data_IF_378870862657
#
_entry.id   IF_378870862657
#
_cell.length_a   1.000
_cell.length_b   1.000
_cell.length_c   1.000
_cell.angle_alpha   90.00
_cell.angle_beta   90.00
_cell.angle_gamma   90.00
#
_symmetry.space_group_name_H-M   'P 1'
#
loop_
_entity.id
_entity.type
_entity.pdbx_description
1 polymer ?
#
# COMPACT_ATOMS: atom_id res chain seq x y z
N UNK A 1 3.51 -9.52 -16.89
CA UNK A 1 3.41 -8.50 -17.67
C UNK A 1 2.02 -7.62 -17.09
N UNK A 2 2.35 -6.68 -15.84
CA UNK A 2 0.99 -6.49 -15.20
C UNK A 2 0.29 -5.44 -15.55
N UNK A 3 0.78 -4.40 -16.30
CA UNK A 3 0.10 -3.21 -17.31
C UNK A 3 -1.02 -3.19 -17.69
N UNK A 4 0.12 -5.00 -18.37
CA UNK A 4 -1.74 -5.62 -19.57
C UNK A 4 -2.06 -5.93 -18.89
N UNK A 5 -2.52 -7.27 -17.91
CA UNK A 5 -3.52 -7.41 -17.15
C UNK A 5 -4.38 -6.29 -16.46
N UNK A 6 -4.15 -5.52 -16.37
CA UNK A 6 -4.84 -4.51 -15.37
C UNK A 6 -4.91 -3.72 -16.48
N UNK A 7 -5.11 -3.14 -17.94
CA UNK A 7 -5.61 -2.44 -18.74
C UNK A 7 -6.56 -3.52 -18.94
N UNK A 8 -6.67 -4.72 -19.37
CA UNK A 8 -7.68 -5.73 -19.59
C UNK A 8 -8.81 -5.92 -18.49
N UNK A 9 -8.32 -5.60 -17.62
CA UNK A 9 -9.81 -5.75 -16.76
C UNK A 9 -10.17 -4.29 -16.26
N UNK A 10 -9.37 -3.22 -16.45
CA UNK A 10 -10.32 -1.98 -17.01
C UNK A 10 -11.14 -1.55 -17.60
N UNK A 11 -10.63 -2.60 -18.70
CA UNK A 11 -11.33 -2.46 -20.49
C UNK A 11 -12.79 -3.22 -20.01
N UNK A 12 -12.71 -4.60 -19.49
CA UNK A 12 -13.47 -5.34 -19.38
C UNK A 12 -14.85 -4.48 -18.25
N UNK A 13 -14.61 -3.70 -17.57
CA UNK A 13 -14.87 -3.07 -16.49
C UNK A 13 -16.00 -2.18 -17.28
N UNK A 14 -15.15 -1.54 -17.88
CA UNK A 14 -15.45 -0.13 -19.35
C UNK A 14 -16.28 0.86 -18.34
N UNK A 15 -15.74 0.92 -17.03
CA UNK A 15 -16.54 2.09 -16.08
C UNK A 15 -15.44 3.14 -15.76
N UNK A 16 -15.42 4.39 -15.91
CA UNK A 16 -14.65 5.06 -14.89
C UNK A 16 -14.11 4.87 -13.59
N UNK A 17 -15.55 4.42 -13.21
CA UNK A 17 -15.47 4.11 -11.49
C UNK A 17 -14.84 2.86 -11.23
N UNK A 18 -14.97 2.05 -11.91
CA UNK A 18 -15.25 0.27 -11.47
C UNK A 18 -16.36 0.06 -11.10
N UNK A 19 -17.41 0.34 -11.65
CA UNK A 19 -18.55 -0.12 -11.12
C UNK A 19 -19.54 -1.07 -11.76
N UNK A 20 -19.01 -2.02 -12.65
CA UNK A 20 -19.77 -2.79 -13.63
C UNK A 20 -19.07 -4.19 -12.55
N UNK A 21 -17.81 -4.22 -12.25
CA UNK A 21 -16.76 -5.23 -11.57
C UNK A 21 -16.84 -5.06 -9.98
N UNK A 22 -16.92 -3.68 -9.77
CA UNK A 22 -16.54 -3.12 -8.25
C UNK A 22 -14.95 -3.09 -8.12
N UNK A 23 -14.49 -1.74 -7.32
CA UNK A 23 -12.68 -1.72 -7.61
C UNK A 23 -12.12 -2.93 -6.82
N UNK A 24 -13.02 -3.38 -5.63
CA UNK A 24 -12.10 -3.99 -5.10
C UNK A 24 -12.38 -5.83 -5.64
N UNK A 25 -13.10 -6.09 -6.97
CA UNK A 25 -12.83 -7.00 -7.35
C UNK A 25 -11.57 -7.23 -8.46
N UNK A 26 -11.46 -5.88 -8.89
CA UNK A 26 -10.40 -5.56 -9.85
C UNK A 26 -9.28 -5.23 -9.17
N UNK A 27 -8.70 -5.00 -8.29
CA UNK A 27 -8.18 -5.00 -7.16
C UNK A 27 -7.64 -6.10 -6.55
N UNK A 28 -8.27 -7.18 -6.32
CA UNK A 28 -7.80 -8.23 -5.57
C UNK A 28 -7.10 -9.57 -6.13
N UNK A 29 -7.93 -8.88 -7.61
CA UNK A 29 -7.14 -9.93 -8.75
C UNK A 29 -5.51 -9.28 -9.26
N UNK A 30 -5.69 -8.02 -9.58
CA UNK A 30 -4.26 -7.31 -9.90
C UNK A 30 -3.43 -7.16 -9.05
N UNK A 31 -4.06 -7.83 -7.06
CA UNK A 31 -2.11 -7.77 -6.40
C UNK A 31 -2.23 -9.16 -6.57
N UNK A 32 -3.13 -10.08 -6.43
CA UNK A 32 -2.73 -11.84 -6.63
C UNK A 32 -1.83 -12.04 -8.13
N UNK A 33 -1.91 -11.22 -8.62
CA UNK A 33 -1.29 -10.67 -10.34
C UNK A 33 0.29 -11.03 -10.05
N UNK A 34 0.53 -9.76 -9.66
CA UNK A 34 1.32 -8.90 -9.14
C UNK A 34 2.41 -9.83 -8.28
N UNK A 35 1.71 -10.52 -7.07
CA UNK A 35 2.23 -11.47 -6.40
C UNK A 35 2.66 -13.23 -7.12
N UNK A 36 2.21 -13.42 -8.00
CA UNK A 36 2.40 -14.34 -9.19
C UNK A 36 3.36 -14.28 -9.73
N UNK A 37 3.27 -12.97 -10.42
CA UNK A 37 4.36 -12.50 -11.32
C UNK A 37 6.16 -12.47 -10.52
N UNK A 38 5.98 -11.64 -9.40
CA UNK A 38 7.23 -12.27 -8.18
C UNK A 38 7.25 -13.37 -7.92
N UNK A 39 6.27 -14.06 -8.25
CA UNK A 39 7.03 -15.61 -7.87
C UNK A 39 6.87 -16.87 -8.78
N UNK A 40 6.88 -16.63 -9.73
CA UNK A 40 6.97 -16.77 -11.23
C UNK A 40 8.68 -16.75 -11.45
N UNK A 41 9.03 -15.12 -10.88
CA UNK A 41 10.90 -14.56 -11.05
C UNK A 41 11.70 -14.87 -9.83
N UNK A 42 10.98 -15.66 -9.25
CA UNK A 42 11.77 -15.97 -8.27
C UNK A 42 12.22 -15.05 -6.89
N UNK A 43 11.44 -13.65 -6.98
CA UNK A 43 11.80 -12.48 -6.14
C UNK A 43 11.09 -11.82 -5.19
N UNK A 44 11.54 -11.18 -3.94
CA UNK A 44 10.49 -10.91 -2.89
C UNK A 44 9.76 -9.93 -4.08
N UNK A 45 8.11 -9.46 -3.58
CA UNK A 45 7.35 -9.23 -4.27
C UNK A 45 7.87 -7.26 -4.38
N UNK A 46 8.75 -6.84 -2.90
CA UNK A 46 9.06 -5.36 -3.16
C UNK A 46 10.05 -5.46 -4.43
N UNK A 47 11.11 -6.08 -4.69
CA UNK A 47 11.67 -6.76 -6.03
C UNK A 47 11.00 -5.96 -7.50
N UNK A 48 9.91 -7.00 -7.19
CA UNK A 48 8.55 -6.85 -8.53
C UNK A 48 8.41 -5.99 -9.02
N UNK A 49 7.93 -5.13 -7.44
CA UNK A 49 7.04 -3.84 -7.31
C UNK A 49 8.18 -2.53 -8.02
N UNK A 50 9.54 -2.86 -7.42
CA UNK A 50 10.22 -1.72 -7.57
C UNK A 50 10.82 -2.13 -9.43
N UNK A 51 10.86 -3.09 -10.26
CA UNK A 51 10.76 -3.53 -11.59
C UNK A 51 9.76 -2.87 -12.14
N UNK A 52 8.86 -3.25 -11.96
CA UNK A 52 7.30 -2.24 -11.96
C UNK A 52 7.02 -1.41 -12.35
N UNK A 53 7.60 -0.16 -11.43
CA UNK A 53 7.19 0.97 -11.66
C UNK A 53 9.11 1.71 -12.16
N UNK A 54 9.61 1.11 -12.34
CA UNK A 54 11.13 1.78 -12.43
C UNK A 54 11.83 2.04 -11.26
N UNK A 55 12.11 2.09 -10.35
CA UNK A 55 12.33 2.87 -9.21
C UNK A 55 14.00 2.47 -9.41
N UNK A 56 14.67 3.28 -9.10
CA UNK A 56 16.05 2.87 -9.19
C UNK A 56 16.50 2.66 -8.09
N UNK A 57 15.94 2.94 -6.90
CA UNK A 57 16.72 2.54 -5.56
C UNK A 57 15.23 2.60 -3.99
N UNK A 58 15.71 1.71 -3.54
CA UNK A 58 14.77 1.27 -2.49
C UNK A 58 15.58 1.56 -1.16
N UNK A 59 13.89 2.75 -0.27
CA UNK A 59 13.77 3.09 0.52
C UNK A 59 13.24 2.43 1.76
N UNK A 60 13.09 2.11 2.70
CA UNK A 60 12.48 1.98 4.08
C UNK A 60 11.56 3.85 4.26
N UNK A 61 10.24 3.49 4.42
CA UNK A 61 9.80 4.63 4.85
C UNK A 61 9.95 4.95 6.06
N UNK A 62 9.57 6.32 6.71
CA UNK A 62 9.66 6.31 8.07
C UNK A 62 8.05 6.14 8.14
N UNK A 63 7.71 4.96 9.29
CA UNK A 63 6.61 4.97 9.49
C UNK A 63 5.96 5.99 10.07
N UNK A 64 4.50 5.97 10.10
CA UNK A 64 3.45 7.06 10.47
C UNK A 64 2.73 6.20 11.65
N UNK A 65 3.02 5.90 12.83
CA UNK A 65 2.24 5.77 13.74
C UNK A 65 0.67 6.17 14.30
N UNK A 66 -0.32 5.66 13.76
CA UNK A 66 -1.83 6.27 14.27
C UNK A 66 -1.71 6.14 15.74
N UNK A 67 -1.60 6.70 17.05
CA UNK A 67 -1.90 6.75 18.39
C UNK A 67 -3.29 7.15 18.95
N UNK A 68 -3.56 7.94 18.37
CA UNK A 68 -5.38 8.42 18.82
C UNK A 68 -6.14 8.37 17.93
N UNK A 69 -7.25 8.41 17.83
CA UNK A 69 -8.21 7.99 17.09
C UNK A 69 -9.30 8.70 17.76
N UNK A 70 -10.11 9.76 16.72
CA UNK A 70 -11.45 10.76 16.87
C UNK A 70 -12.22 10.50 15.68
N UNK A 71 -13.18 11.37 15.27
CA UNK A 71 -13.50 11.30 13.79
C UNK A 71 -14.58 10.14 14.21
N UNK A 72 -14.97 9.58 13.18
CA UNK A 72 -15.61 8.80 12.86
C UNK A 72 -15.04 7.15 13.07
N UNK A 73 -13.63 7.08 13.72
CA UNK A 73 -13.20 5.99 14.20
C UNK A 73 -13.14 5.88 15.44
N UNK A 74 -13.66 6.88 16.03
CA UNK A 74 -13.88 6.62 17.48
C UNK A 74 -15.20 7.52 18.05
N UNK A 75 -15.89 6.99 19.24
CA UNK A 75 -16.75 7.38 19.65
C UNK A 75 -16.77 8.75 20.81
N UNK A 76 -15.58 9.59 20.97
CA UNK A 76 -15.57 10.66 21.71
C UNK A 76 -15.94 11.88 20.96
N UNK A 77 -15.02 13.15 21.90
CA UNK A 77 -15.54 14.04 21.02
C UNK A 77 -14.57 14.93 20.47
N UNK A 78 -13.30 14.01 20.33
CA UNK A 78 -12.23 14.16 19.59
C UNK A 78 -12.79 14.42 17.64
N UNK A 79 -12.64 15.40 16.99
CA UNK A 79 -13.26 16.38 15.95
C UNK A 79 -12.54 15.35 14.74
N UNK A 80 -11.26 15.66 15.41
CA UNK A 80 -9.38 15.25 14.11
C UNK A 80 -9.81 13.47 14.15
N UNK A 81 -9.68 12.52 13.08
CA UNK A 81 -9.67 11.57 13.04
C UNK A 81 -8.50 10.81 13.40
N UNK A 82 -7.35 11.04 13.38
CA UNK A 82 -6.27 10.93 13.69
C UNK A 82 -4.82 11.05 13.87
N UNK A 83 -4.09 10.90 15.03
CA UNK A 83 -3.53 11.69 15.47
C UNK A 83 -1.75 10.35 15.13
N UNK A 84 -0.59 10.73 14.81
CA UNK A 84 0.05 10.31 14.12
C UNK A 84 1.94 10.44 14.95
N UNK A 85 2.70 10.00 15.31
CA UNK A 85 3.84 10.18 15.60
C UNK A 85 4.54 9.28 14.48
N UNK A 86 5.58 10.23 14.27
CA UNK A 86 7.18 10.40 12.71
C UNK A 86 8.09 10.34 13.43
N UNK A 87 9.08 8.70 13.56
CA UNK A 87 10.63 9.01 14.30
C UNK A 87 11.04 9.16 13.14
N UNK A 88 11.15 10.30 12.62
CA UNK A 88 11.99 10.49 11.83
C UNK A 88 13.48 10.98 11.75
N UNK A 89 14.19 10.83 12.92
CA UNK A 89 15.35 11.12 13.43
C UNK A 89 15.94 9.44 13.50
N UNK A 90 14.99 8.18 13.40
CA UNK A 90 16.11 6.99 13.99
C UNK A 90 16.84 6.37 12.64
N UNK A 91 18.15 5.96 12.83
CA UNK A 91 19.06 5.95 12.26
C UNK A 91 18.55 3.72 10.95
N UNK A 92 17.45 3.51 11.48
CA UNK A 92 17.12 2.49 10.78
C UNK A 92 15.21 2.58 10.76
N UNK A 93 15.16 1.84 10.18
CA UNK A 93 13.57 0.87 10.22
C UNK A 93 13.49 0.82 11.39
N UNK A 94 14.04 -0.32 11.95
CA UNK A 94 14.08 -1.38 13.09
C UNK A 94 13.73 -0.29 14.55
N UNK A 95 14.85 0.56 14.52
CA UNK A 95 14.91 1.63 15.32
C UNK A 95 13.40 2.79 15.63
N UNK A 96 13.25 2.73 14.34
CA UNK A 96 12.07 3.70 13.86
C UNK A 96 10.45 2.58 14.31
N UNK A 97 10.62 1.78 14.47
CA UNK A 97 9.69 0.68 15.32
C UNK A 97 9.52 0.59 16.37
N UNK A 98 10.84 0.47 17.03
CA UNK A 98 10.96 0.30 18.50
C UNK A 98 10.70 1.68 18.94
N UNK A 99 11.04 3.36 18.36
CA UNK A 99 11.03 4.11 18.82
C UNK A 99 9.21 4.71 18.90
N UNK A 100 8.18 3.96 17.78
CA UNK A 100 7.26 4.07 17.92
C UNK A 100 6.08 3.37 19.04
N UNK A 101 6.78 1.79 19.29
CA UNK A 101 6.26 1.11 20.12
C UNK A 101 6.48 1.29 22.19
N UNK A 102 7.90 1.70 22.12
CA UNK A 102 8.07 2.68 23.52
C UNK A 102 7.34 3.70 23.64
#
# INVERSE_FOLDING_TARGET
NQGNVDAVMLELDGTPNKSKFGANAILGVSLSVCRAGAGAKGVPLYRHIQELSGTKELVMPVPAFNVINGGSHAGNNLAMQEFMILPVGAASFAEAMRMGSE
#
